data_IF_288903674981
#
_entry.id   IF_288903674981
#
_cell.length_a   1.000
_cell.length_b   1.000
_cell.length_c   1.000
_cell.angle_alpha   90.00
_cell.angle_beta   90.00
_cell.angle_gamma   90.00
#
_symmetry.space_group_name_H-M   'P 1'
#
loop_
_entity.id
_entity.type
_entity.pdbx_description
1 polymer ?
#
# COMPACT_ATOMS: atom_id res chain seq x y z
N UNK A 1 0.87 37.00 0.30
CA UNK A 1 0.36 37.21 1.75
C UNK A 1 -0.42 35.86 1.75
N UNK A 2 -0.42 35.35 3.18
CA UNK A 2 -0.80 33.89 3.14
C UNK A 2 -1.87 33.23 2.71
N UNK A 3 -2.43 33.61 1.75
CA UNK A 3 -3.76 32.94 0.95
C UNK A 3 -2.90 32.46 -0.28
N UNK A 4 -2.03 33.19 -1.13
CA UNK A 4 -1.41 32.55 -2.01
C UNK A 4 -0.21 31.52 -2.12
N UNK A 5 0.23 31.22 -0.35
CA UNK A 5 0.76 30.28 -0.22
C UNK A 5 0.25 28.95 -0.27
N UNK A 6 -1.20 29.29 0.52
CA UNK A 6 -2.35 28.11 1.05
C UNK A 6 -3.07 27.82 -0.26
N UNK A 7 -3.06 28.68 -1.90
CA UNK A 7 -3.60 28.01 -2.62
C UNK A 7 -2.47 26.82 -3.41
N UNK A 8 -1.48 27.55 -3.03
CA UNK A 8 0.09 26.78 -3.44
C UNK A 8 0.27 25.12 -3.07
N UNK A 9 0.13 25.21 -2.14
CA UNK A 9 0.20 24.03 -0.74
C UNK A 9 -0.99 23.17 -1.27
N UNK A 10 -2.11 24.19 -1.23
CA UNK A 10 -3.40 22.79 -0.98
C UNK A 10 -3.67 22.70 -3.39
N UNK A 11 -3.00 23.00 -4.12
CA UNK A 11 -3.42 22.79 -5.56
C UNK A 11 -2.06 21.64 -5.66
N UNK A 12 -1.31 21.57 -5.39
CA UNK A 12 -0.21 20.22 -5.33
C UNK A 12 -0.60 19.31 -4.49
N UNK A 13 -0.97 18.93 -3.09
CA UNK A 13 -1.89 18.31 -2.78
C UNK A 13 -3.35 17.66 -3.47
N UNK A 14 -4.37 18.34 -3.93
CA UNK A 14 -5.26 17.94 -4.90
C UNK A 14 -4.61 17.23 -5.96
N UNK A 15 -3.95 17.53 -6.52
CA UNK A 15 -3.37 17.06 -8.03
C UNK A 15 -2.78 15.42 -7.63
N UNK A 16 -2.26 15.33 -6.54
CA UNK A 16 -0.98 14.19 -6.39
C UNK A 16 -2.12 13.62 -5.12
N UNK A 17 -2.31 13.58 -4.17
CA UNK A 17 -2.99 12.48 -3.38
C UNK A 17 -4.37 11.77 -4.06
N UNK A 18 -5.31 12.38 -4.76
CA UNK A 18 -6.37 11.35 -5.48
C UNK A 18 -5.96 10.06 -6.05
N UNK A 19 -4.80 10.01 -6.77
CA UNK A 19 -4.15 8.99 -6.93
C UNK A 19 -3.52 8.22 -6.09
N UNK A 20 -3.01 8.65 -4.60
CA UNK A 20 -2.83 7.85 -3.91
C UNK A 20 -3.69 6.82 -2.84
N UNK A 21 -4.64 7.51 -3.22
CA UNK A 21 -6.08 6.29 -2.88
C UNK A 21 -6.63 5.14 -3.73
N UNK A 22 -6.32 5.45 -4.76
CA UNK A 22 -6.39 3.68 -4.93
C UNK A 22 -5.59 3.00 -4.57
N UNK A 23 -4.41 3.13 -4.22
CA UNK A 23 -3.36 1.90 -3.90
C UNK A 23 -3.60 2.16 -2.51
N UNK A 24 -3.92 3.12 -1.86
CA UNK A 24 -4.10 3.04 0.02
C UNK A 24 -5.66 1.85 -0.10
N UNK A 25 -6.48 2.25 -0.90
CA UNK A 25 -7.84 1.81 -0.49
C UNK A 25 -7.33 0.20 -0.74
N UNK A 26 -7.00 -0.35 -1.84
CA UNK A 26 -6.88 -1.77 -2.31
C UNK A 26 -5.88 -2.14 -0.96
N UNK A 27 -5.12 -1.49 -0.35
CA UNK A 27 -3.81 -1.93 0.85
C UNK A 27 -4.92 -2.57 1.87
N UNK A 28 -6.14 -1.67 2.01
CA UNK A 28 -6.69 -1.26 3.14
C UNK A 28 -7.75 -2.53 3.14
N UNK A 29 -8.39 -2.56 2.18
CA UNK A 29 -9.68 -3.84 1.48
C UNK A 29 -8.65 -5.23 2.06
N UNK A 30 -7.11 -5.01 1.64
CA UNK A 30 -6.15 -6.46 1.48
C UNK A 30 -6.07 -6.72 3.35
N UNK A 31 -5.54 -5.42 3.72
CA UNK A 31 -5.14 -5.79 4.92
C UNK A 31 -6.34 -6.41 6.40
N UNK A 32 -7.45 -5.99 5.81
CA UNK A 32 -8.91 -6.14 6.61
C UNK A 32 -9.46 -7.64 6.03
N UNK A 33 -8.96 -8.09 4.56
CA UNK A 33 -9.15 -9.62 4.60
C UNK A 33 -7.90 -10.24 5.41
N UNK A 34 -6.63 -9.93 5.53
CA UNK A 34 -5.56 -10.77 6.27
C UNK A 34 -5.98 -10.87 8.09
N UNK A 35 -6.40 -9.56 8.23
CA UNK A 35 -7.15 -9.48 9.59
C UNK A 35 -8.54 -10.42 9.88
N UNK A 36 -9.12 -10.45 9.18
CA UNK A 36 -10.43 -11.53 9.19
C UNK A 36 -9.93 -12.92 8.93
N UNK A 37 -8.87 -13.28 8.05
CA UNK A 37 -8.53 -14.27 8.08
C UNK A 37 -7.55 -15.24 8.90
N UNK A 38 -7.54 -14.35 10.26
CA UNK A 38 -6.31 -14.02 11.65
C UNK A 38 -5.08 -14.21 10.85
N UNK A 39 -4.59 -13.79 9.88
CA UNK A 39 -3.03 -13.54 9.33
C UNK A 39 -2.51 -12.56 9.65
N UNK A 40 -2.82 -11.91 11.08
CA UNK A 40 -2.18 -10.51 11.49
C UNK A 40 -0.68 -9.92 11.11
N UNK A 41 -0.17 -11.04 10.86
CA UNK A 41 1.60 -10.98 11.07
C UNK A 41 1.68 -10.74 9.23
N UNK A 42 0.65 -10.60 8.21
CA UNK A 42 0.94 -10.22 6.72
C UNK A 42 0.11 -9.01 7.04
N UNK A 43 -0.95 -8.25 7.47
CA UNK A 43 -1.40 -7.36 7.74
C UNK A 43 -0.22 -5.88 8.62
N UNK A 44 0.12 -6.68 9.55
CA UNK A 44 1.15 -6.32 9.98
C UNK A 44 2.64 -5.49 9.66
N UNK A 45 2.69 -6.63 8.33
CA UNK A 45 3.79 -6.55 7.36
C UNK A 45 3.43 -5.80 6.49
N UNK A 46 2.16 -5.26 5.31
CA UNK A 46 2.16 -4.78 5.16
C UNK A 46 1.92 -3.02 5.29
N UNK A 47 1.49 -2.85 6.39
CA UNK A 47 1.45 -1.82 7.26
C UNK A 47 2.42 -1.33 7.32
N UNK A 48 3.49 -2.03 8.17
CA UNK A 48 5.04 -0.99 8.75
C UNK A 48 5.64 -0.96 7.43
N UNK A 49 5.56 -1.58 6.48
CA UNK A 49 6.47 -1.97 5.36
C UNK A 49 5.75 -0.90 4.86
N UNK A 50 4.73 -0.45 4.45
CA UNK A 50 4.47 0.72 3.70
C UNK A 50 4.93 2.09 4.68
N UNK A 51 4.62 2.36 6.13
CA UNK A 51 4.70 3.54 6.68
C UNK A 51 6.06 3.72 6.75
N UNK A 52 6.79 2.41 7.99
CA UNK A 52 8.51 3.07 7.62
C UNK A 52 9.66 2.57 6.97
N UNK A 53 9.31 1.64 6.35
CA UNK A 53 10.05 1.44 5.33
C UNK A 53 10.05 1.81 3.75
N UNK A 54 8.95 2.58 3.64
CA UNK A 54 9.04 2.91 1.90
C UNK A 54 8.65 4.44 2.70
N UNK A 55 7.47 4.56 2.75
CA UNK A 55 6.94 6.07 2.80
C UNK A 55 7.72 7.09 3.67
N UNK A 56 8.19 6.94 5.01
CA UNK A 56 9.41 7.85 5.83
C UNK A 56 10.75 7.83 4.48
N UNK A 57 11.32 6.80 4.34
CA UNK A 57 12.51 7.70 3.49
C UNK A 57 12.19 8.06 2.09
N UNK A 58 11.17 7.75 1.44
CA UNK A 58 10.61 8.43 0.33
C UNK A 58 10.52 9.54 0.24
N UNK A 59 10.05 10.18 1.60
CA UNK A 59 9.37 11.37 1.97
C UNK A 59 10.30 12.07 1.98
N UNK A 60 11.51 11.67 2.91
CA UNK A 60 12.88 12.65 2.75
C UNK A 60 13.53 12.60 1.86
N UNK A 61 14.01 11.51 1.20
CA UNK A 61 14.46 11.57 -0.44
C UNK A 61 13.61 12.74 -1.17
N UNK A 62 12.16 13.06 -1.15
CA UNK A 62 11.57 13.43 -2.41
C UNK A 62 11.92 15.36 -1.73
N UNK A 63 11.40 15.21 -0.46
CA UNK A 63 12.14 16.38 0.01
C UNK A 63 13.15 16.77 -0.52
N UNK A 64 14.17 16.32 -0.61
CA UNK A 64 15.62 16.54 -0.65
C UNK A 64 16.23 17.15 -2.53
N UNK A 65 15.12 16.64 -3.56
CA UNK A 65 15.43 16.31 -4.68
C UNK A 65 13.75 17.32 -5.03
N UNK A 66 13.20 18.13 -4.79
CA UNK A 66 11.74 18.47 -5.40
C UNK A 66 10.60 19.59 -3.83
N UNK A 67 11.44 19.45 -2.62
CA UNK A 67 10.71 19.74 -1.74
C UNK A 67 9.44 19.32 -1.47
N UNK A 68 8.33 20.21 -1.16
CA UNK A 68 7.30 19.51 -0.59
C UNK A 68 6.51 18.80 -1.89
N UNK A 69 6.73 18.82 -3.06
CA UNK A 69 6.21 17.78 -4.15
C UNK A 69 6.42 16.85 -3.77
N UNK A 70 7.82 16.91 -3.81
CA UNK A 70 8.68 15.09 -3.91
C UNK A 70 8.05 14.55 -2.93
N UNK A 71 7.84 15.07 -1.41
CA UNK A 71 6.74 14.74 -0.50
C UNK A 71 5.39 14.02 -1.13
N UNK A 72 4.71 14.81 -1.41
CA UNK A 72 3.38 14.04 -2.61
C UNK A 72 3.49 13.37 -2.88
N UNK A 73 4.42 13.18 -4.01
CA UNK A 73 5.09 12.59 -4.85
C UNK A 73 5.23 10.67 -4.06
N UNK A 74 5.93 10.89 -3.25
CA UNK A 74 6.67 9.85 -2.30
C UNK A 74 5.54 9.07 -1.72
N UNK A 75 4.80 9.79 -0.57
CA UNK A 75 3.17 9.35 -0.66
C UNK A 75 2.39 8.59 -1.40
N UNK A 76 2.48 9.55 -2.77
CA UNK A 76 1.15 8.82 -3.61
C UNK A 76 2.01 7.28 -4.25
N UNK A 77 3.57 7.30 -4.42
CA UNK A 77 3.96 6.45 -4.77
C UNK A 77 3.97 4.96 -3.89
N UNK A 78 4.64 5.03 -2.71
CA UNK A 78 4.32 4.99 -2.14
C UNK A 78 2.83 3.62 -1.13
N UNK A 79 1.89 4.32 -1.53
CA UNK A 79 0.33 3.54 -1.62
C UNK A 79 0.11 3.10 -2.64
N UNK A 80 0.78 3.34 -3.85
CA UNK A 80 0.65 2.33 -5.24
C UNK A 80 2.19 1.08 -5.30
N UNK A 81 2.93 1.21 -4.44
CA UNK A 81 4.16 0.55 -4.29
C UNK A 81 3.08 -1.21 -3.48
N UNK A 82 2.59 -0.68 -2.16
CA UNK A 82 2.86 -1.28 -1.75
C UNK A 82 1.23 -1.65 -2.04
N UNK A 83 0.03 -1.07 -2.54
CA UNK A 83 -1.14 -1.17 -3.00
C UNK A 83 -0.93 -2.95 -4.43
N UNK A 84 0.29 -2.46 -4.95
CA UNK A 84 0.53 -3.93 -5.30
C UNK A 84 1.19 -5.08 -5.21
N UNK A 85 2.50 -4.67 -4.02
CA UNK A 85 2.92 -5.75 -2.86
C UNK A 85 1.74 -6.73 -2.68
N UNK A 86 0.63 -5.53 -1.74
CA UNK A 86 -0.30 -6.30 -0.97
C UNK A 86 -1.38 -7.75 -2.12
N UNK A 87 -1.75 -6.76 -3.38
CA UNK A 87 -2.40 -7.46 -4.29
C UNK A 87 -1.44 -9.15 -4.56
N UNK A 88 -0.44 -8.90 -4.67
CA UNK A 88 0.30 -9.90 -5.20
C UNK A 88 0.38 -10.99 -3.95
N UNK A 89 0.70 -10.34 -2.65
CA UNK A 89 0.78 -11.37 -1.68
C UNK A 89 -0.38 -11.95 -1.25
N UNK A 90 -1.86 -11.81 -1.40
CA UNK A 90 -2.74 -12.08 -0.96
C UNK A 90 -3.01 -13.37 -2.29
N UNK A 91 -3.18 -12.63 -3.45
CA UNK A 91 -3.35 -13.61 -4.34
C UNK A 91 -2.36 -14.95 -4.39
N UNK A 92 -0.85 -14.82 -3.70
CA UNK A 92 -0.38 -15.71 -3.63
C UNK A 92 -0.71 -16.62 -1.94
N UNK A 93 -1.28 -16.34 -1.39
CA UNK A 93 -1.59 -16.58 -0.29
C UNK A 93 -3.33 -17.61 -0.16
N UNK A 94 -4.09 -16.80 -1.39
CA UNK A 94 -5.46 -17.85 -1.52
C UNK A 94 -4.59 -18.87 -2.45
N UNK A 95 -4.25 -18.72 -3.35
CA UNK A 95 -3.87 -19.47 -4.06
C UNK A 95 -2.97 -20.99 -3.70
N UNK A 96 -2.29 -20.82 -2.33
CA UNK A 96 -1.45 -21.91 -1.82
C UNK A 96 -2.85 -22.58 -0.97
N UNK A 97 -3.85 -21.84 -0.51
CA UNK A 97 -4.90 -22.47 0.32
C UNK A 97 -5.42 -23.09 -0.49
N UNK A 98 -6.22 -22.73 -1.68
CA UNK A 98 -7.09 -23.07 -2.38
C UNK A 98 -6.20 -25.13 -2.62
N UNK A 99 -4.98 -24.97 -3.15
CA UNK A 99 -4.53 -26.16 -3.87
C UNK A 99 -4.11 -26.99 -2.10
N UNK A 100 -4.19 -26.30 -1.04
CA UNK A 100 -3.66 -27.01 0.21
C UNK A 100 -5.31 -28.21 0.30
N UNK A 101 -6.08 -27.04 0.10
CA UNK A 101 -7.50 -27.69 0.42
C UNK A 101 -7.81 -28.91 -0.40
N UNK A 102 -7.19 -28.39 -2.04
CA UNK A 102 -7.89 -29.42 -3.05
C UNK A 102 -6.81 -30.96 -2.39
N UNK A 103 -5.75 -30.53 -2.41
CA UNK A 103 -5.33 -31.82 -2.14
C UNK A 103 -5.83 -32.78 -0.64
N UNK A 104 -5.99 -32.41 0.03
CA UNK A 104 -6.90 -32.71 1.42
C UNK A 104 -7.99 -33.12 0.76
N UNK A 105 -8.80 -32.59 -0.10
CA UNK A 105 -10.09 -33.41 -0.24
C UNK A 105 -10.08 -34.52 -1.07
N UNK A 106 -8.88 -34.26 -1.92
CA UNK A 106 -8.53 -35.67 -3.34
C UNK A 106 -7.43 -36.64 -2.99
N UNK A 107 -6.87 -37.27 -2.00
CA UNK A 107 -6.32 -37.86 -1.37
C UNK A 107 -5.69 -38.94 -2.52
N UNK A 108 -6.51 -39.38 -3.23
CA UNK A 108 -6.73 -40.54 -4.13
C UNK A 108 -5.99 -40.75 -5.28
N UNK A 109 -5.73 -39.51 -5.86
CA UNK A 109 -5.11 -39.23 -6.81
C UNK A 109 -3.72 -38.31 -7.14
N UNK A 110 -3.09 -39.08 -6.54
CA UNK A 110 -1.13 -38.73 -5.91
C UNK A 110 -0.71 -40.20 -5.97
#
# INVERSE_FOLDING_TARGET
GAGAEVQKVANGYLTVIPWAYGGYGLTMVIVAGFNGMQHIGNATFIALGRSLVTMVPLAYLGEELMGLDGIWLAIAASHMLWGLIAYGLISGFISRQSNDANVKLHPQQQ
#
